data_IF_487157686394
#
_entry.id   IF_487157686394
#
_cell.length_a   1.000
_cell.length_b   1.000
_cell.length_c   1.000
_cell.angle_alpha   90.00
_cell.angle_beta   90.00
_cell.angle_gamma   90.00
#
_symmetry.space_group_name_H-M   'P 1'
#
loop_
_entity.id
_entity.type
_entity.pdbx_description
1 polymer ?
#
# COMPACT_ATOMS: atom_id res chain seq x y z
N UNK A 1 -0.07 -3.84 -18.21
CA UNK A 1 -0.13 -4.84 -17.07
C UNK A 1 -1.62 -4.75 -16.28
N UNK A 2 -1.84 -6.09 -15.45
CA UNK A 2 -2.67 -5.99 -14.76
C UNK A 2 -2.54 -5.78 -12.99
N UNK A 3 -3.59 -5.10 -12.68
CA UNK A 3 -3.39 -5.06 -11.21
C UNK A 3 -4.03 -4.78 -10.90
N UNK A 4 -3.90 -5.57 -8.90
CA UNK A 4 -4.95 -5.53 -8.19
C UNK A 4 -4.69 -4.38 -7.31
N UNK A 5 -5.43 -3.93 -6.85
CA UNK A 5 -5.47 -2.83 -5.68
C UNK A 5 -6.56 -3.13 -4.59
N UNK A 6 -6.25 -3.11 -3.40
CA UNK A 6 -6.95 -3.54 -2.10
C UNK A 6 -6.85 -2.22 -1.38
N UNK A 7 -7.82 -1.62 -1.30
CA UNK A 7 -8.23 -0.69 -0.51
C UNK A 7 -8.45 0.40 -1.24
N UNK A 8 -9.61 0.67 -1.28
CA UNK A 8 -10.86 2.06 -1.80
C UNK A 8 -11.11 3.45 -0.88
N UNK A 9 -9.52 3.92 0.21
CA UNK A 9 -9.46 4.95 0.54
C UNK A 9 -8.99 5.76 -0.38
N UNK A 10 -8.50 7.05 0.08
CA UNK A 10 -8.02 8.40 -0.95
C UNK A 10 -6.73 8.04 -1.53
N UNK A 11 -5.66 6.84 -1.07
CA UNK A 11 -4.82 6.39 -1.81
C UNK A 11 -4.90 5.20 -2.77
N UNK A 12 -5.52 4.59 -2.23
CA UNK A 12 -6.42 3.53 -3.47
C UNK A 12 -7.47 4.04 -4.49
N UNK A 13 -7.97 4.94 -4.88
CA UNK A 13 -8.95 5.63 -5.43
C UNK A 13 -8.32 6.33 -6.46
N UNK A 14 -7.08 7.00 -6.03
CA UNK A 14 -6.01 8.09 -6.85
C UNK A 14 -5.34 6.93 -7.81
N UNK A 15 -4.26 5.89 -7.17
CA UNK A 15 -3.84 4.89 -7.63
C UNK A 15 -4.47 4.31 -8.78
N UNK A 16 -5.54 4.19 -8.29
CA UNK A 16 -6.45 3.55 -9.22
C UNK A 16 -6.75 4.28 -10.40
N UNK A 17 -7.03 5.46 -10.75
CA UNK A 17 -7.25 6.38 -11.40
C UNK A 17 -5.91 6.68 -12.57
N UNK A 18 -4.60 6.92 -11.65
CA UNK A 18 -3.48 7.20 -12.34
C UNK A 18 -2.87 6.07 -12.92
N UNK A 19 -3.39 4.74 -12.10
CA UNK A 19 -2.92 3.48 -13.28
C UNK A 19 -3.77 3.40 -14.42
N UNK A 20 -4.83 3.01 -14.18
CA UNK A 20 -5.61 3.49 -15.53
C UNK A 20 -5.51 4.52 -16.76
N UNK A 21 -5.05 5.82 -16.07
CA UNK A 21 -5.04 6.75 -17.30
C UNK A 21 -3.21 6.49 -17.80
N UNK A 22 -2.59 5.61 -17.47
CA UNK A 22 -1.42 5.26 -17.82
C UNK A 22 -1.95 3.88 -18.78
N UNK A 23 -2.90 3.70 -18.83
CA UNK A 23 -2.93 2.21 -19.92
C UNK A 23 -2.96 0.92 -19.24
N UNK A 24 -2.69 0.99 -17.73
CA UNK A 24 -3.07 -0.69 -17.07
C UNK A 24 -4.63 -0.63 -16.79
N UNK A 25 -5.12 -2.31 -16.84
CA UNK A 25 -6.01 -2.72 -16.40
C UNK A 25 -5.38 -3.08 -15.09
N UNK A 26 -7.16 -2.10 -14.26
CA UNK A 26 -7.22 -2.65 -12.21
C UNK A 26 -7.89 -2.66 -12.29
N UNK A 27 -8.27 -3.52 -11.33
CA UNK A 27 -9.45 -4.06 -10.30
C UNK A 27 -9.09 -3.68 -9.01
N UNK A 28 -9.77 -2.89 -8.13
CA UNK A 28 -9.93 -1.94 -6.79
C UNK A 28 -10.81 -2.69 -6.35
N UNK A 29 -10.74 -3.78 -4.61
CA UNK A 29 -10.92 -4.28 -4.14
C UNK A 29 -11.18 -3.59 -2.82
N UNK A 30 -12.46 -3.48 -2.31
CA UNK A 30 -13.35 -2.73 -1.03
C UNK A 30 -14.28 -3.40 -0.01
N UNK A 31 -13.76 -3.46 1.50
CA UNK A 31 -14.64 -4.46 2.16
C UNK A 31 -15.50 -3.95 2.32
N UNK A 32 -15.59 -2.37 2.67
CA UNK A 32 -16.93 -1.30 3.24
C UNK A 32 -17.64 -0.84 2.23
N UNK A 33 -19.05 -1.52 2.31
CA UNK A 33 -20.22 -1.47 1.86
C UNK A 33 -20.01 0.10 1.13
N UNK A 34 -20.23 0.99 1.94
CA UNK A 34 -20.73 2.48 1.85
C UNK A 34 -19.30 2.67 0.89
N UNK A 35 -18.29 2.62 1.10
CA UNK A 35 -17.40 2.99 0.30
C UNK A 35 -17.47 2.92 -1.09
N UNK A 36 -17.87 1.57 -1.08
CA UNK A 36 -17.83 0.47 -2.22
C UNK A 36 -18.92 1.41 -3.16
N UNK A 37 -19.81 1.73 -3.00
CA UNK A 37 -20.77 2.39 -3.20
C UNK A 37 -20.70 3.53 -3.86
N UNK A 38 -20.27 4.31 -3.02
CA UNK A 38 -19.71 5.78 -3.44
C UNK A 38 -18.70 5.46 -4.50
N UNK A 39 -17.78 4.68 -4.73
CA UNK A 39 -16.46 4.72 -5.67
C UNK A 39 -17.17 4.12 -6.91
N UNK A 40 -18.59 3.28 -6.71
CA UNK A 40 -18.85 2.21 -7.71
C UNK A 40 -19.09 3.25 -8.56
N UNK A 41 -19.63 4.10 -8.56
CA UNK A 41 -20.63 5.66 -9.51
C UNK A 41 -19.45 6.14 -9.90
N UNK A 42 -17.89 6.22 -9.85
CA UNK A 42 -16.90 6.35 -11.22
C UNK A 42 -16.31 5.59 -11.50
N UNK A 43 -15.94 4.32 -11.03
CA UNK A 43 -15.32 3.21 -11.36
C UNK A 43 -15.85 2.09 -11.89
N UNK A 44 -16.99 1.99 -11.79
CA UNK A 44 -18.12 0.94 -12.45
C UNK A 44 -17.51 -0.29 -12.30
N UNK A 45 -17.32 -1.40 -13.33
CA UNK A 45 -16.83 -2.19 -13.01
C UNK A 45 -15.02 -2.71 -12.56
N UNK A 46 -14.56 -1.68 -12.55
CA UNK A 46 -12.92 -1.77 -12.46
C UNK A 46 -13.44 -1.37 -10.50
N UNK A 47 -13.97 -1.12 -10.16
CA UNK A 47 -14.43 -2.22 -8.59
C UNK A 47 -15.24 -3.17 -7.93
N UNK A 48 -14.58 -3.94 -7.04
CA UNK A 48 -15.01 -5.04 -6.63
C UNK A 48 -15.42 -5.07 -5.31
N UNK A 49 -16.76 -5.46 -4.89
CA UNK A 49 -16.73 -5.69 -3.40
C UNK A 49 -15.95 -6.50 -2.51
N UNK A 50 -15.75 -7.00 -1.52
CA UNK A 50 -15.35 -8.20 -0.75
C UNK A 50 -14.41 -7.53 -0.03
N UNK A 51 -13.96 -8.87 0.63
CA UNK A 51 -12.65 -8.77 1.76
C UNK A 51 -11.57 -9.91 1.08
N UNK A 52 -10.45 -9.16 0.68
CA UNK A 52 -9.61 -9.55 -0.15
C UNK A 52 -8.54 -10.76 0.86
N UNK A 53 -9.00 -10.62 2.41
CA UNK A 53 -8.54 -11.32 2.98
C UNK A 53 -8.96 -12.96 2.45
N UNK A 54 -10.41 -13.26 1.85
CA UNK A 54 -11.09 -13.70 1.49
C UNK A 54 -10.53 -14.93 0.17
N UNK A 55 -10.12 -15.90 -0.21
CA UNK A 55 -9.63 -16.33 -1.29
C UNK A 55 -10.21 -16.32 -2.41
N UNK A 56 -11.54 -16.12 -2.10
CA UNK A 56 -12.83 -16.26 -3.21
C UNK A 56 -12.87 -15.58 -4.08
N UNK A 57 -12.41 -13.54 -3.15
CA UNK A 57 -12.72 -12.71 -3.80
C UNK A 57 -11.64 -12.09 -4.55
N UNK A 58 -10.23 -12.91 -4.19
CA UNK A 58 -9.12 -12.95 -4.78
C UNK A 58 -8.88 -13.21 -6.44
N UNK A 59 -9.90 -15.02 -6.08
CA UNK A 59 -9.47 -15.65 -7.01
C UNK A 59 -10.85 -14.88 -8.01
N UNK A 60 -11.82 -13.84 -7.65
CA UNK A 60 -13.04 -13.51 -8.94
C UNK A 60 -12.37 -12.10 -9.21
N UNK A 61 -11.51 -11.76 -8.14
CA UNK A 61 -10.64 -10.37 -8.82
C UNK A 61 -9.48 -10.68 -9.96
N UNK A 62 -9.22 -12.29 -10.40
CA UNK A 62 -8.27 -12.55 -11.19
C UNK A 62 -6.76 -12.48 -10.58
N UNK A 63 -6.33 -12.93 -9.77
CA UNK A 63 -4.92 -12.98 -8.89
C UNK A 63 -4.36 -13.56 -9.45
N UNK A 64 -4.88 -14.90 -10.20
CA UNK A 64 -4.14 -15.56 -11.23
C UNK A 64 -3.10 -15.00 -12.09
N UNK A 65 -4.28 -14.01 -12.73
CA UNK A 65 -3.27 -13.08 -13.98
C UNK A 65 -3.28 -12.23 -13.83
N UNK A 66 -3.03 -11.60 -12.45
CA UNK A 66 -2.24 -10.25 -12.22
C UNK A 66 -0.99 -10.27 -11.70
N UNK A 67 -0.37 -9.01 -12.19
CA UNK A 67 1.55 -8.87 -12.51
C UNK A 67 1.54 -8.38 -11.61
N UNK A 68 0.70 -7.74 -10.84
CA UNK A 68 0.89 -7.29 -9.20
C UNK A 68 -0.05 -6.98 -8.58
N UNK A 69 0.30 -7.23 -7.37
CA UNK A 69 -1.05 -6.67 -5.86
C UNK A 69 -0.57 -5.65 -5.30
N UNK A 70 -1.36 -4.88 -5.03
CA UNK A 70 -0.74 -3.69 -4.49
C UNK A 70 -2.42 -3.06 -2.87
N UNK A 71 -1.75 -3.80 -1.44
CA UNK A 71 -2.20 -3.68 -0.43
C UNK A 71 -2.07 -2.35 0.19
N UNK A 72 -3.25 -1.36 0.18
CA UNK A 72 -3.27 0.12 0.16
C UNK A 72 -4.69 0.05 1.49
N UNK A 73 -4.95 -1.03 2.56
CA UNK A 73 -6.05 -0.50 3.48
C UNK A 73 -5.34 -0.01 4.33
N UNK A 74 -6.00 0.40 5.33
CA UNK A 74 -5.65 1.00 6.46
C UNK A 74 -5.12 -0.08 7.61
N UNK A 75 -5.35 -0.69 7.55
CA UNK A 75 -5.18 -2.13 8.10
C UNK A 75 -3.65 -2.96 8.06
N UNK A 76 -2.59 -3.04 8.93
CA UNK A 76 -1.58 -3.61 8.71
C UNK A 76 -1.30 -5.12 8.35
N UNK A 77 -2.27 -5.68 9.12
CA UNK A 77 -2.71 -7.33 9.34
C UNK A 77 -2.85 -7.46 7.98
N UNK A 78 -4.09 -7.38 7.92
CA UNK A 78 -4.52 -7.20 6.38
C UNK A 78 -3.75 -7.13 5.00
N UNK A 79 -2.61 -6.40 4.91
CA UNK A 79 -1.67 -5.62 4.42
C UNK A 79 -1.02 -6.65 4.04
N UNK A 80 -0.26 -7.06 5.03
CA UNK A 80 0.27 -8.27 5.20
C UNK A 80 -0.11 -9.47 4.62
N UNK A 81 -1.59 -10.03 5.08
CA UNK A 81 -2.33 -11.31 4.80
C UNK A 81 -2.59 -11.10 3.06
N UNK A 82 -2.99 -10.11 2.60
CA UNK A 82 -3.32 -10.08 0.96
C UNK A 82 -1.97 -10.36 0.23
N UNK A 83 -0.88 -9.40 0.80
CA UNK A 83 0.22 -9.91 0.20
C UNK A 83 1.03 -11.24 0.41
N UNK A 84 0.99 -11.50 1.28
CA UNK A 84 1.60 -12.97 1.53
C UNK A 84 1.11 -14.05 1.00
N UNK A 85 -0.40 -14.28 0.48
CA UNK A 85 -1.44 -15.21 -0.06
C UNK A 85 -1.14 -14.49 -1.59
N UNK A 86 -0.81 -13.43 -2.03
CA UNK A 86 -0.94 -13.08 -3.23
C UNK A 86 1.00 -13.53 -4.05
N UNK A 87 1.86 -13.52 -2.53
CA UNK A 87 3.05 -14.32 -3.43
C UNK A 87 3.37 -15.46 -2.92
N UNK A 88 2.66 -16.20 -1.79
CA UNK A 88 3.07 -17.33 -1.81
C UNK A 88 1.70 -18.63 -2.28
N UNK A 89 0.62 -18.28 -2.61
CA UNK A 89 -0.42 -18.90 -2.74
C UNK A 89 -0.30 -18.91 -4.60
N UNK A 90 -0.18 -17.53 -5.05
CA UNK A 90 -0.67 -17.53 -6.20
C UNK A 90 0.75 -16.91 -7.30
N UNK A 91 1.59 -17.22 -6.61
CA UNK A 91 3.16 -16.87 -7.17
C UNK A 91 3.20 -14.98 -8.19
N UNK A 92 2.19 -14.28 -7.57
CA UNK A 92 2.03 -12.87 -8.05
C UNK A 92 4.18 -12.44 -7.87
N UNK A 93 4.01 -11.67 -9.22
CA UNK A 93 5.70 -11.42 -9.31
C UNK A 93 5.89 -10.28 -8.07
N UNK A 94 5.07 -9.03 -8.79
CA UNK A 94 4.97 -7.86 -7.44
C UNK A 94 4.50 -7.51 -6.95
N UNK A 95 4.55 -7.66 -5.34
CA UNK A 95 3.84 -7.20 -4.41
C UNK A 95 3.87 -6.07 -4.12
N UNK A 96 3.23 -5.07 -3.19
CA UNK A 96 3.75 -3.70 -2.75
C UNK A 96 2.82 -3.62 -1.29
N UNK A 97 3.19 -3.18 -0.62
CA UNK A 97 2.34 -2.65 1.06
C UNK A 97 2.37 -1.37 1.47
N UNK A 98 1.30 -1.12 2.07
CA UNK A 98 1.24 -0.06 2.77
C UNK A 98 1.48 -0.54 4.18
N UNK A 99 2.44 0.32 4.54
CA UNK A 99 2.72 0.48 6.41
C UNK A 99 1.86 1.44 6.90
N UNK A 100 0.65 1.08 7.71
CA UNK A 100 -0.08 2.33 8.50
C UNK A 100 0.83 2.25 9.56
N UNK A 101 1.14 2.11 10.56
CA UNK A 101 1.93 1.93 11.81
C UNK A 101 3.32 1.50 11.51
N UNK A 102 4.58 2.89 11.41
CA UNK A 102 6.07 2.32 11.17
C UNK A 102 6.56 1.19 11.85
N UNK A 103 6.36 0.73 13.18
CA UNK A 103 6.91 -0.18 13.73
C UNK A 103 6.53 -1.58 12.85
N UNK A 104 5.17 -1.61 12.31
CA UNK A 104 4.96 -3.47 11.77
C UNK A 104 5.87 -3.08 10.48
N UNK A 105 6.72 -2.81 10.16
CA UNK A 105 7.80 -2.92 9.26
C UNK A 105 8.64 -3.85 9.37
N UNK A 106 8.95 -4.06 10.31
CA UNK A 106 9.82 -5.51 10.64
C UNK A 106 9.28 -6.69 10.32
N UNK A 107 7.95 -6.40 10.57
CA UNK A 107 6.84 -7.76 10.14
C UNK A 107 6.84 -7.85 8.68
N UNK A 108 6.74 -6.90 8.09
CA UNK A 108 6.87 -6.94 6.57
C UNK A 108 7.90 -7.69 6.10
N UNK A 109 9.17 -7.22 6.28
CA UNK A 109 10.59 -7.42 6.20
C UNK A 109 10.49 -8.94 6.49
N UNK A 110 10.12 -9.88 7.51
CA UNK A 110 10.09 -11.17 7.82
C UNK A 110 9.90 -11.53 7.17
N UNK A 111 8.74 -11.63 6.36
CA UNK A 111 7.48 -12.48 5.56
C UNK A 111 7.92 -12.16 4.61
N UNK A 112 9.08 -11.65 4.00
CA UNK A 112 9.84 -11.19 2.81
C UNK A 112 8.71 -9.94 1.85
N UNK A 113 8.32 -9.54 2.59
CA UNK A 113 6.57 -8.45 1.59
C UNK A 113 7.83 -6.87 1.55
N UNK A 114 7.81 -7.24 0.45
CA UNK A 114 8.72 -6.26 0.01
C UNK A 114 8.49 -5.31 -1.67
N UNK A 115 8.27 -3.81 -2.26
CA UNK A 115 8.73 -2.98 -0.90
C UNK A 115 7.75 -2.55 -0.28
N UNK A 116 7.52 -1.75 0.41
CA UNK A 116 6.82 -1.50 1.82
C UNK A 116 6.53 0.16 1.42
N UNK A 117 5.62 0.85 1.56
CA UNK A 117 5.67 2.12 1.60
C UNK A 117 4.93 2.69 2.80
N UNK A 118 5.12 3.67 3.60
CA UNK A 118 4.74 4.57 4.70
C UNK A 118 4.73 5.96 4.23
N UNK A 119 3.10 6.22 4.13
CA UNK A 119 2.96 7.93 4.68
C UNK A 119 3.91 8.65 5.79
N UNK A 120 3.72 8.06 6.53
CA UNK A 120 4.91 8.62 7.30
C UNK A 120 6.06 9.10 7.52
N UNK A 121 6.87 8.14 6.53
CA UNK A 121 8.06 8.19 6.14
C UNK A 121 7.91 9.31 4.94
N UNK A 122 7.30 9.06 4.11
CA UNK A 122 7.20 10.03 2.87
C UNK A 122 6.73 11.43 3.53
N UNK A 123 6.14 11.68 4.16
CA UNK A 123 5.84 13.18 5.31
C UNK A 123 7.42 13.49 6.05
N UNK A 124 7.61 12.55 6.62
CA UNK A 124 9.12 12.81 7.01
C UNK A 124 9.90 13.10 6.13
N UNK A 125 10.52 12.92 5.05
CA UNK A 125 10.88 13.26 4.00
C UNK A 125 11.23 14.13 3.71
N UNK A 126 9.73 14.71 3.16
CA UNK A 126 9.37 16.26 2.83
C UNK A 126 9.53 17.23 3.88
N UNK A 127 9.55 16.94 4.74
CA UNK A 127 9.45 17.80 6.00
C UNK A 127 11.46 18.17 6.02
N UNK A 128 11.91 16.66 6.01
CA UNK A 128 13.82 17.03 5.61
C UNK A 128 14.06 18.49 5.03
N UNK A 129 13.43 18.73 4.08
CA UNK A 129 13.86 20.46 3.25
C UNK A 129 13.43 21.26 3.63
N UNK A 130 12.06 21.30 4.84
CA UNK A 130 11.44 22.41 5.22
C UNK A 130 11.72 23.08 6.76
N UNK A 131 12.43 21.85 7.55
CA UNK A 131 12.51 21.93 8.68
C UNK A 131 13.79 21.72 9.42
N UNK A 132 14.45 22.66 10.39
CA UNK A 132 15.50 22.71 10.51
C UNK A 132 15.91 21.30 11.24
N UNK A 133 17.11 21.12 10.75
CA UNK A 133 17.63 19.62 10.87
C UNK A 133 17.48 18.89 12.46
N UNK A 134 17.91 20.17 13.38
CA UNK A 134 17.56 19.59 14.91
C UNK A 134 16.28 18.84 15.71
N UNK A 135 15.62 19.90 15.30
CA UNK A 135 14.06 20.13 14.83
C UNK A 135 14.19 18.29 14.61
N UNK A 136 13.93 18.38 13.58
CA UNK A 136 13.83 16.46 12.47
C UNK A 136 14.40 16.00 13.41
N UNK A 137 15.55 16.00 13.64
CA UNK A 137 16.24 14.59 14.52
C UNK A 137 15.53 14.69 15.69
N UNK A 138 14.49 15.50 16.54
CA UNK A 138 13.75 15.54 17.47
C UNK A 138 12.73 14.87 17.50
N UNK A 139 11.97 14.97 16.32
CA UNK A 139 11.04 14.37 15.82
C UNK A 139 10.76 13.20 15.55
N UNK A 140 12.48 12.81 14.81
CA UNK A 140 12.77 11.21 14.63
C UNK A 140 13.31 10.16 15.76
N UNK A 141 13.50 10.79 16.98
CA UNK A 141 13.69 9.93 17.63
C UNK A 141 12.70 9.28 18.61
N UNK A 142 11.81 9.77 18.11
CA UNK A 142 10.57 8.79 18.29
C UNK A 142 10.41 7.25 17.43
N UNK A 143 10.70 7.50 16.54
CA UNK A 143 11.02 6.01 15.33
C UNK A 143 12.37 6.05 15.33
N UNK A 144 13.13 4.95 15.55
CA UNK A 144 14.70 4.51 15.61
C UNK A 144 14.79 4.20 13.96
N UNK A 145 13.94 3.58 13.41
CA UNK A 145 14.25 3.06 12.14
C UNK A 145 14.12 4.31 10.71
N UNK A 146 13.89 5.41 11.12
CA UNK A 146 14.22 6.77 10.42
C UNK A 146 15.41 7.94 10.76
N UNK A 147 16.27 7.24 11.74
CA UNK A 147 17.54 7.73 11.80
C UNK A 147 18.46 7.74 11.01
N UNK A 148 18.27 7.01 10.43
CA UNK A 148 19.34 6.64 8.87
C UNK A 148 19.17 7.40 7.89
N UNK A 149 17.84 8.30 8.15
CA UNK A 149 17.40 8.77 6.64
C UNK A 149 18.01 10.44 7.24
N UNK A 150 17.95 10.60 8.22
CA UNK A 150 18.21 11.84 9.16
C UNK A 150 19.84 12.05 8.74
N UNK A 151 20.57 11.07 9.17
CA UNK A 151 21.91 11.10 9.38
C UNK A 151 22.84 11.86 7.82
N UNK A 152 21.71 10.71 6.93
CA UNK A 152 22.33 11.08 5.68
C UNK A 152 22.42 12.53 5.13
N UNK A 153 20.92 12.71 5.66
CA UNK A 153 20.58 14.85 5.32
C UNK A 153 21.64 15.46 6.09
N UNK A 154 21.90 15.09 7.47
CA UNK A 154 22.93 16.32 7.82
C UNK A 154 24.53 16.24 6.90
N UNK A 155 24.52 14.89 6.64
CA UNK A 155 26.29 15.26 5.55
C UNK A 155 25.94 16.21 4.90
N UNK A 156 25.11 16.79 3.90
CA UNK A 156 24.58 17.37 3.35
C UNK A 156 24.26 18.90 3.38
#
# INVERSE_FOLDING_TARGET
MYLIVVGAGKVGVNLTRELMAQGHEVTLIENRRSRYALVEQELEHNIQYGDASELWVLDRAGIERADMVIAVTGDDEDNMLICQVAKEKYGVGRIIARVNNPRNRQHFDLLGIKPTVSATDLILRLLEHEVPQHELVHLLDLEAENIEIIEMRLKE
#
